data_IF_393639157281
#
_entry.id   IF_393639157281
#
_cell.length_a   1.000
_cell.length_b   1.000
_cell.length_c   1.000
_cell.angle_alpha   90.00
_cell.angle_beta   90.00
_cell.angle_gamma   90.00
#
_symmetry.space_group_name_H-M   'P 1'
#
loop_
_entity.id
_entity.type
_entity.pdbx_description
1 polymer ?
#
# COMPACT_ATOMS: atom_id res chain seq x y z
N UNK A 1 -22.36 -1.52 -20.64
CA UNK A 1 -21.12 -1.57 -19.58
C UNK A 1 -22.41 -1.69 -18.32
N UNK A 2 -21.77 -3.17 -17.61
CA UNK A 2 -22.78 -3.29 -16.30
C UNK A 2 -22.91 -2.07 -15.32
N UNK A 3 -23.70 -2.07 -15.03
CA UNK A 3 -24.10 -1.06 -13.43
C UNK A 3 -23.09 -0.82 -12.98
N UNK A 4 -22.70 -2.39 -12.01
CA UNK A 4 -21.75 -2.44 -11.25
C UNK A 4 -20.52 -1.50 -11.29
N UNK A 5 -19.88 -2.00 -12.77
CA UNK A 5 -18.83 -1.20 -13.38
C UNK A 5 -18.66 0.41 -12.97
N UNK A 6 -19.71 1.11 -13.54
CA UNK A 6 -20.24 2.41 -13.44
C UNK A 6 -20.03 3.04 -11.94
N UNK A 7 -20.88 2.23 -11.13
CA UNK A 7 -20.77 2.81 -9.68
C UNK A 7 -19.07 2.91 -9.18
N UNK A 8 -18.20 1.57 -9.30
CA UNK A 8 -16.80 1.44 -8.95
C UNK A 8 -16.29 2.77 -9.32
N UNK A 9 -16.23 3.28 -10.81
CA UNK A 9 -15.29 4.27 -11.45
C UNK A 9 -16.23 5.54 -11.53
N UNK A 10 -17.46 6.04 -10.86
CA UNK A 10 -18.01 7.02 -10.31
C UNK A 10 -17.27 7.47 -8.96
N UNK A 11 -17.49 6.57 -7.87
CA UNK A 11 -16.66 6.52 -6.48
C UNK A 11 -14.75 6.91 -6.58
N UNK A 12 -14.27 6.13 -7.77
CA UNK A 12 -12.93 6.06 -7.50
C UNK A 12 -12.70 7.90 -8.61
N UNK A 13 -13.87 8.43 -9.69
CA UNK A 13 -13.53 9.76 -9.91
C UNK A 13 -13.93 10.97 -8.83
N UNK A 14 -14.72 10.30 -8.18
CA UNK A 14 -14.67 11.09 -6.79
C UNK A 14 -13.87 11.24 -5.77
N UNK A 15 -12.72 10.64 -5.88
CA UNK A 15 -11.91 10.03 -4.68
C UNK A 15 -10.68 11.18 -5.56
N UNK A 16 -10.22 11.06 -7.07
CA UNK A 16 -9.52 11.57 -7.83
C UNK A 16 -9.67 13.25 -7.94
N UNK A 17 -11.08 13.64 -7.68
CA UNK A 17 -11.36 14.83 -8.33
C UNK A 17 -11.19 15.39 -6.65
N UNK A 18 -11.28 14.65 -5.10
CA UNK A 18 -11.30 15.15 -4.26
C UNK A 18 -10.01 15.38 -3.92
N UNK A 19 -9.09 14.35 -4.45
CA UNK A 19 -7.59 15.03 -4.59
C UNK A 19 -6.99 15.86 -5.03
N UNK A 20 -7.33 16.22 -6.29
CA UNK A 20 -6.88 17.47 -7.04
C UNK A 20 -7.50 18.85 -6.86
N UNK A 21 -9.26 18.54 -5.91
CA UNK A 21 -9.49 20.02 -5.33
C UNK A 21 -9.33 20.19 -3.90
N UNK A 22 -8.61 19.42 -3.01
CA UNK A 22 -8.23 19.59 -1.49
C UNK A 22 -6.66 19.91 -1.78
N UNK A 23 -5.59 19.04 -2.69
CA UNK A 23 -4.13 19.44 -2.21
C UNK A 23 -3.93 21.12 -3.22
N UNK A 24 -3.15 21.58 -1.98
CA UNK A 24 -2.09 22.90 -2.36
C UNK A 24 -1.34 22.76 -3.53
N UNK A 25 -1.02 23.71 -4.46
CA UNK A 25 0.07 23.67 -5.27
C UNK A 25 1.09 22.72 -4.65
N UNK A 26 1.66 22.02 -5.54
CA UNK A 26 3.36 21.51 -5.20
C UNK A 26 4.39 22.23 -4.27
N UNK A 27 4.36 23.49 -4.16
CA UNK A 27 5.18 24.71 -3.79
C UNK A 27 4.65 24.87 -2.31
N UNK A 28 3.40 24.33 -1.65
CA UNK A 28 3.09 24.71 -0.10
C UNK A 28 3.17 23.37 0.01
N UNK A 29 3.27 21.95 -0.42
CA UNK A 29 2.87 20.91 -0.18
C UNK A 29 3.76 20.76 1.50
N UNK A 30 3.30 20.12 2.49
CA UNK A 30 3.39 20.04 3.84
C UNK A 30 3.72 18.56 3.79
N UNK A 31 4.62 17.82 5.15
CA UNK A 31 4.79 15.97 5.32
C UNK A 31 2.90 15.71 5.21
N UNK A 32 2.35 16.08 5.67
CA UNK A 32 1.05 15.91 5.94
C UNK A 32 0.09 15.63 4.91
N UNK A 33 0.29 16.66 3.81
CA UNK A 33 -0.49 16.21 2.36
C UNK A 33 0.04 15.14 1.66
N UNK A 34 1.67 15.15 1.74
CA UNK A 34 2.41 13.72 1.36
C UNK A 34 1.45 12.78 1.70
N UNK A 35 1.49 12.70 3.25
CA UNK A 35 0.42 11.26 3.93
C UNK A 35 -0.60 10.86 3.23
N UNK A 36 -1.26 12.13 2.72
CA UNK A 36 -2.93 12.23 2.55
C UNK A 36 -2.94 11.51 1.24
N UNK A 37 -1.65 11.95 0.55
CA UNK A 37 -1.65 11.66 -0.66
C UNK A 37 -1.53 10.26 -1.09
N UNK A 38 -0.41 10.00 -0.04
CA UNK A 38 -0.20 8.01 -0.33
C UNK A 38 -1.52 7.75 0.31
N UNK A 39 -2.36 8.30 1.42
CA UNK A 39 -3.90 7.40 1.48
C UNK A 39 -4.60 6.90 0.14
N UNK A 40 -4.74 8.78 -0.54
CA UNK A 40 -5.83 8.47 -1.70
C UNK A 40 -5.09 7.57 -2.70
N UNK A 41 -3.65 7.41 -3.10
CA UNK A 41 -3.37 6.74 -4.42
C UNK A 41 -3.75 5.42 -3.83
N UNK A 42 -3.36 4.93 -3.06
CA UNK A 42 -3.68 3.28 -1.97
C UNK A 42 -5.58 3.17 -2.42
N UNK A 43 -6.34 3.96 -1.95
CA UNK A 43 -7.49 3.82 -2.33
C UNK A 43 -7.79 4.04 -3.87
N UNK A 44 -7.10 4.57 -4.66
CA UNK A 44 -7.42 4.65 -6.17
C UNK A 44 -6.87 3.69 -6.85
N UNK A 45 -5.75 2.41 -6.19
CA UNK A 45 -4.80 1.31 -6.41
C UNK A 45 -5.90 0.25 -6.42
N UNK A 46 -6.40 0.21 -4.88
CA UNK A 46 -7.29 -1.11 -4.53
C UNK A 46 -8.47 -1.20 -5.80
N UNK A 47 -9.13 -0.19 -5.96
CA UNK A 47 -10.47 0.08 -6.83
C UNK A 47 -9.99 -0.68 -7.77
N UNK A 48 -8.98 -0.23 -8.40
CA UNK A 48 -8.21 -0.40 -10.20
C UNK A 48 -8.26 -1.80 -10.05
N UNK A 49 -8.39 -2.85 -8.84
CA UNK A 49 -8.15 -4.56 -8.54
C UNK A 49 -7.05 -4.93 -8.51
N UNK A 50 -5.71 -3.63 -8.35
CA UNK A 50 -4.21 -4.36 -8.09
C UNK A 50 -4.17 -5.15 -6.74
N UNK A 51 -3.70 -6.55 -6.55
CA UNK A 51 -3.26 -7.15 -5.43
C UNK A 51 -2.86 -6.53 -4.37
N UNK A 52 -3.62 -5.82 -3.21
CA UNK A 52 -3.90 -5.22 -1.95
C UNK A 52 -2.27 -5.29 -1.33
N UNK A 53 -1.31 -6.45 -1.45
CA UNK A 53 -0.62 -6.36 -0.86
C UNK A 53 0.45 -5.85 -1.16
N UNK A 54 0.55 -6.03 -2.83
CA UNK A 54 1.60 -5.05 -3.68
C UNK A 54 1.38 -3.55 -3.59
N UNK A 55 0.16 -3.06 -3.21
CA UNK A 55 -0.41 -1.50 -3.90
C UNK A 55 0.08 -1.11 -1.87
N UNK A 56 -0.02 -2.03 -1.01
CA UNK A 56 0.57 -1.33 0.28
C UNK A 56 1.94 -1.48 0.34
N UNK A 57 2.71 -2.33 -0.13
CA UNK A 57 4.47 -2.65 -0.21
C UNK A 57 4.65 -1.64 -1.20
N UNK A 58 4.20 -1.29 -2.61
CA UNK A 58 4.94 -0.46 -2.98
C UNK A 58 4.45 0.89 -2.47
N UNK A 59 3.88 1.41 -2.68
CA UNK A 59 3.49 2.98 -2.10
C UNK A 59 4.18 3.25 -0.83
N UNK A 60 4.22 1.79 0.31
CA UNK A 60 4.85 2.12 1.46
C UNK A 60 6.37 2.52 0.95
N UNK A 61 6.82 1.85 0.30
CA UNK A 61 8.08 2.17 0.23
C UNK A 61 8.68 3.53 -0.93
N UNK A 62 7.63 4.17 -1.50
CA UNK A 62 7.56 5.03 -2.33
C UNK A 62 7.61 5.73 -1.48
N UNK A 63 6.60 6.26 -0.76
CA UNK A 63 6.49 7.29 -0.15
C UNK A 63 7.24 7.76 1.30
N UNK A 64 7.77 5.91 1.70
CA UNK A 64 9.11 6.24 2.70
C UNK A 64 10.14 6.89 1.86
N UNK A 65 10.77 6.59 0.84
CA UNK A 65 11.84 6.73 0.02
C UNK A 65 11.39 8.35 -0.10
N UNK A 66 10.22 9.03 -0.79
CA UNK A 66 10.15 10.42 -0.71
C UNK A 66 10.48 11.03 0.64
N UNK A 67 9.42 10.38 1.47
CA UNK A 67 9.87 11.00 2.91
C UNK A 67 11.93 10.96 3.72
N UNK A 68 12.30 9.64 2.83
CA UNK A 68 14.14 10.42 3.54
C UNK A 68 14.60 10.84 2.80
N UNK A 69 13.95 10.63 1.38
CA UNK A 69 14.77 11.70 -0.05
C UNK A 69 14.78 13.23 0.57
N UNK A 70 13.69 13.45 1.06
CA UNK A 70 13.50 15.00 1.31
C UNK A 70 13.92 15.80 2.68
N UNK A 71 14.45 14.94 4.16
CA UNK A 71 15.39 14.59 4.85
C UNK A 71 16.51 14.48 4.41
N UNK A 72 17.43 13.45 4.03
CA UNK A 72 18.83 13.28 3.53
C UNK A 72 18.40 12.51 2.02
N UNK A 73 19.49 13.06 1.14
CA UNK A 73 19.16 12.63 -0.61
C UNK A 73 20.43 11.33 -0.34
N UNK A 74 21.22 12.02 0.44
CA UNK A 74 22.74 10.49 0.53
C UNK A 74 21.99 9.31 1.18
N UNK A 75 21.26 9.08 2.06
CA UNK A 75 20.94 7.77 2.64
C UNK A 75 19.52 7.39 2.12
N UNK A 76 18.52 8.32 1.61
CA UNK A 76 17.34 7.60 1.48
C UNK A 76 17.48 6.31 0.75
N UNK A 77 18.58 6.18 -0.40
CA UNK A 77 17.93 4.69 -0.84
C UNK A 77 18.33 3.52 0.09
N UNK A 78 19.48 3.66 0.86
CA UNK A 78 19.62 3.02 1.94
C UNK A 78 18.48 2.18 2.84
N UNK A 79 18.20 3.67 3.53
CA UNK A 79 17.53 3.43 4.95
C UNK A 79 16.35 2.61 3.96
N UNK A 80 15.26 3.09 2.91
CA UNK A 80 14.59 2.52 2.39
C UNK A 80 14.57 0.95 1.96
N UNK A 81 15.79 0.54 1.41
CA UNK A 81 16.00 -0.86 1.06
C UNK A 81 16.31 -1.47 2.69
N UNK A 82 16.74 -1.04 3.50
CA UNK A 82 17.36 -1.40 4.62
C UNK A 82 16.12 -1.71 5.67
N UNK A 83 15.06 -0.88 5.76
CA UNK A 83 13.91 -1.17 6.19
C UNK A 83 12.81 -1.78 5.28
N UNK A 84 13.00 -2.12 4.46
CA UNK A 84 11.84 -2.97 3.66
C UNK A 84 12.30 -4.50 3.14
N UNK A 85 13.62 -4.84 3.77
CA UNK A 85 14.57 -6.14 4.11
C UNK A 85 14.20 -6.57 5.58
N UNK A 86 14.27 -5.86 6.56
CA UNK A 86 13.73 -5.74 7.75
C UNK A 86 12.21 -6.02 7.98
N UNK A 87 11.05 -5.18 7.34
CA UNK A 87 9.74 -5.20 7.22
C UNK A 87 9.47 -7.18 6.81
N UNK A 88 10.13 -7.59 5.35
CA UNK A 88 9.76 -8.99 4.78
C UNK A 88 10.58 -9.64 5.60
N UNK A 89 11.74 -9.77 6.58
CA UNK A 89 11.70 -10.59 7.42
C UNK A 89 10.83 -10.53 8.37
N UNK A 90 10.67 -9.50 9.43
CA UNK A 90 9.40 -9.33 10.34
C UNK A 90 8.21 -10.41 9.95
N UNK A 91 7.80 -10.11 8.96
CA UNK A 91 6.21 -10.90 8.38
C UNK A 91 7.05 -12.59 8.17
N UNK A 92 8.51 -13.14 7.58
CA UNK A 92 8.75 -14.21 7.45
C UNK A 92 9.00 -14.90 8.99
N UNK A 93 9.07 -14.30 10.05
CA UNK A 93 9.90 -14.91 11.26
C UNK A 93 8.45 -14.47 12.34
N UNK A 94 7.31 -14.38 11.62
CA UNK A 94 6.19 -14.44 12.23
C UNK A 94 5.25 -15.92 12.81
N UNK A 95 5.69 -16.42 13.40
CA UNK A 95 4.90 -17.23 14.09
C UNK A 95 3.54 -17.77 13.68
N UNK A 96 2.58 -16.95 13.60
CA UNK A 96 1.27 -17.48 13.74
C UNK A 96 0.56 -17.04 12.47
N UNK A 97 1.77 -16.24 11.14
CA UNK A 97 1.64 -16.29 9.69
C UNK A 97 1.82 -17.34 9.31
N UNK A 98 3.30 -18.49 9.79
CA UNK A 98 3.31 -19.55 9.05
C UNK A 98 2.44 -21.05 9.71
N UNK A 99 1.44 -20.45 10.90
CA UNK A 99 0.85 -21.72 11.22
C UNK A 99 -0.56 -21.38 10.27
N UNK A 100 -0.81 -20.37 9.28
CA UNK A 100 -2.20 -20.15 8.80
C UNK A 100 -2.37 -21.60 7.91
N UNK A 101 -0.88 -21.87 6.59
CA UNK A 101 -0.93 -22.20 5.97
C UNK A 101 -0.47 -24.02 6.22
N UNK A 102 -0.04 -24.48 7.29
CA UNK A 102 0.07 -25.61 8.27
C UNK A 102 -1.28 -25.85 8.94
N UNK A 103 -2.14 -25.10 9.62
CA UNK A 103 -3.66 -24.96 9.78
C UNK A 103 -4.39 -25.69 8.99
N UNK A 104 -4.52 -24.88 7.65
CA UNK A 104 -4.99 -25.41 6.53
C UNK A 104 -4.62 -26.48 5.95
N UNK A 105 -3.64 -27.09 6.24
CA UNK A 105 -3.19 -28.27 5.40
C UNK A 105 -3.55 -29.21 5.83
N UNK A 106 -3.30 -29.30 7.47
CA UNK A 106 -3.76 -30.38 8.59
C UNK A 106 -5.20 -30.50 8.57
N UNK A 107 -6.24 -29.63 8.68
CA UNK A 107 -7.91 -29.58 8.01
C UNK A 107 -8.27 -30.37 6.74
N UNK A 108 -7.33 -30.23 5.61
CA UNK A 108 -7.71 -30.65 4.13
C UNK A 108 -6.95 -32.02 5.08
N UNK A 109 -6.10 -32.69 5.21
CA UNK A 109 -5.59 -34.30 5.53
C UNK A 109 -6.77 -34.57 6.38
N UNK A 110 -7.40 -34.26 7.78
CA UNK A 110 -8.26 -34.24 8.35
C UNK A 110 -9.63 -35.08 7.58
N UNK A 111 -9.32 -34.36 6.34
CA UNK A 111 -11.56 -34.20 6.02
C UNK A 111 -11.16 -35.46 4.32
N UNK A 112 -10.15 -35.72 4.20
CA UNK A 112 -9.53 -36.81 3.25
C UNK A 112 -9.07 -37.98 4.01
N UNK A 113 -9.19 -37.81 5.21
CA UNK A 113 -8.69 -39.64 6.21
C UNK A 113 -10.18 -39.79 6.44
#
# INVERSE_FOLDING_TARGET
>A
MRKEVWFGLSIMAAVVILVFVLMPAPSQMTDGHLGLLMLAMIVVCIMLGFPTAFTLMGMGVFFGWLAYRSADPALADRQILDLMVQRAYSVMSNDVLIAVPLFVFMGYLVERA
#
